data_IF_972678236301
#
_entry.id   IF_972678236301
#
_cell.length_a   1.000
_cell.length_b   1.000
_cell.length_c   1.000
_cell.angle_alpha   90.00
_cell.angle_beta   90.00
_cell.angle_gamma   90.00
#
_symmetry.space_group_name_H-M   'P 1'
#
loop_
_entity.id
_entity.type
_entity.pdbx_description
1 polymer ?
#
# COMPACT_ATOMS: atom_id res chain seq x y z
N UNK A 1 31.18 9.59 -34.07
CA UNK A 1 30.28 9.65 -32.34
C UNK A 1 31.12 10.56 -31.60
N UNK A 2 30.26 11.27 -30.77
CA UNK A 2 31.02 12.63 -30.56
C UNK A 2 31.41 11.84 -29.02
N UNK A 3 33.11 11.93 -29.00
CA UNK A 3 33.49 11.11 -27.86
C UNK A 3 33.16 12.27 -26.20
N UNK A 4 32.89 13.61 -26.44
CA UNK A 4 32.76 14.40 -25.50
C UNK A 4 31.04 13.80 -25.10
N UNK A 5 30.27 13.55 -25.54
CA UNK A 5 28.90 13.25 -25.46
C UNK A 5 28.92 11.83 -24.72
N UNK A 6 29.59 10.50 -24.96
CA UNK A 6 30.41 9.42 -24.47
C UNK A 6 30.95 9.78 -23.05
N UNK A 7 31.88 10.18 -23.06
CA UNK A 7 32.32 11.10 -21.56
C UNK A 7 31.08 11.51 -20.71
N UNK A 8 30.33 12.77 -20.89
CA UNK A 8 29.39 12.75 -20.19
C UNK A 8 28.48 11.90 -20.18
N UNK A 9 28.20 10.82 -20.76
CA UNK A 9 26.96 9.50 -19.94
C UNK A 9 27.40 8.95 -19.41
N UNK A 10 28.80 8.42 -19.52
CA UNK A 10 29.47 7.48 -18.61
C UNK A 10 29.48 8.33 -17.05
N UNK A 11 29.68 9.98 -17.33
CA UNK A 11 30.29 10.50 -15.75
C UNK A 11 28.57 10.34 -14.89
N UNK A 12 27.32 10.98 -15.98
CA UNK A 12 26.28 10.92 -15.34
C UNK A 12 25.96 9.08 -14.93
N UNK A 13 26.12 8.15 -15.62
CA UNK A 13 25.62 6.62 -15.32
C UNK A 13 26.51 6.06 -13.85
N UNK A 14 27.83 6.73 -14.10
CA UNK A 14 28.31 6.50 -12.65
C UNK A 14 27.91 7.49 -11.50
N UNK A 15 27.55 8.46 -11.27
CA UNK A 15 26.50 9.17 -11.04
C UNK A 15 25.63 8.67 -10.41
N UNK A 16 25.09 8.19 -11.04
CA UNK A 16 23.02 7.41 -11.29
C UNK A 16 23.29 6.22 -10.47
N UNK A 17 24.41 5.51 -10.19
CA UNK A 17 25.02 4.59 -9.77
C UNK A 17 25.47 4.70 -8.24
N UNK A 18 26.11 5.42 -8.17
CA UNK A 18 26.68 6.20 -6.58
C UNK A 18 25.28 6.57 -6.44
N UNK A 19 24.13 7.03 -6.70
CA UNK A 19 22.99 7.73 -5.99
C UNK A 19 21.79 6.48 -5.53
N UNK A 20 21.96 5.53 -6.72
CA UNK A 20 21.16 4.25 -5.94
C UNK A 20 21.97 3.36 -4.97
N UNK A 21 23.21 3.38 -4.87
CA UNK A 21 24.19 3.05 -3.26
C UNK A 21 23.59 3.76 -2.25
N UNK A 22 23.83 5.12 -2.38
CA UNK A 22 23.51 5.71 -1.02
C UNK A 22 21.85 5.80 -0.71
N UNK A 23 21.19 5.89 -1.79
CA UNK A 23 19.89 6.08 -1.26
C UNK A 23 19.81 4.19 -0.05
N UNK A 24 20.31 2.88 -0.84
CA UNK A 24 20.19 1.54 -0.33
C UNK A 24 20.49 2.20 0.93
N UNK A 25 21.97 2.68 1.22
CA UNK A 25 22.44 2.67 2.18
C UNK A 25 21.67 3.69 3.69
N UNK A 26 20.95 4.58 3.30
CA UNK A 26 20.02 5.35 4.13
C UNK A 26 18.84 4.48 4.53
N UNK A 27 18.32 3.39 3.62
CA UNK A 27 17.03 2.47 3.61
C UNK A 27 17.73 1.98 4.60
N UNK A 28 18.88 1.61 4.95
CA UNK A 28 19.38 0.16 5.59
C UNK A 28 19.52 1.16 6.94
N UNK A 29 19.55 2.09 7.55
CA UNK A 29 20.56 3.07 8.06
C UNK A 29 18.85 3.23 8.62
N UNK A 30 17.48 3.54 8.29
CA UNK A 30 16.84 3.68 8.51
C UNK A 30 16.29 2.81 9.41
N UNK A 31 15.79 1.82 8.52
CA UNK A 31 15.66 0.39 8.96
C UNK A 31 16.33 0.06 10.71
N UNK A 32 17.38 0.46 10.35
CA UNK A 32 18.24 -0.19 11.76
C UNK A 32 18.13 0.59 13.09
N UNK A 33 17.72 1.97 12.76
CA UNK A 33 16.98 2.61 13.80
C UNK A 33 16.09 2.90 14.41
N UNK A 34 14.83 1.80 13.43
CA UNK A 34 13.82 2.30 14.05
C UNK A 34 13.51 0.84 14.68
N UNK A 35 14.50 -0.09 14.21
CA UNK A 35 15.01 -1.42 15.07
C UNK A 35 15.35 -1.35 16.16
N UNK A 36 16.30 0.21 16.85
CA UNK A 36 16.50 0.46 17.94
C UNK A 36 15.39 1.31 18.54
N UNK A 37 14.86 1.81 17.89
CA UNK A 37 13.70 2.66 18.51
C UNK A 37 12.67 1.90 19.10
N UNK A 38 11.95 0.63 18.37
CA UNK A 38 11.54 -0.02 18.54
C UNK A 38 11.61 -0.76 20.14
N UNK A 39 12.95 -1.41 20.32
CA UNK A 39 13.47 -1.98 21.40
C UNK A 39 13.64 -0.78 22.68
N UNK A 40 13.99 0.36 21.93
CA UNK A 40 13.57 1.35 23.25
C UNK A 40 12.66 1.49 23.96
N UNK A 41 11.47 1.60 23.51
CA UNK A 41 9.78 1.87 23.67
C UNK A 41 9.45 0.96 23.81
N UNK A 42 9.69 -0.45 22.93
CA UNK A 42 8.93 -1.59 23.82
C UNK A 42 9.37 -2.39 24.89
N UNK A 43 10.76 -2.21 25.21
CA UNK A 43 11.29 -3.34 25.96
C UNK A 43 12.38 -2.55 26.83
N UNK A 44 13.09 -1.73 26.44
CA UNK A 44 14.00 -1.14 27.68
C UNK A 44 13.52 -0.16 28.59
N UNK A 45 12.68 0.91 28.14
CA UNK A 45 12.40 1.91 28.79
C UNK A 45 11.00 1.52 29.40
N UNK A 46 10.16 0.36 28.61
CA UNK A 46 8.96 -0.05 29.95
C UNK A 46 9.66 -0.32 31.45
N UNK A 47 10.20 -1.71 30.96
CA UNK A 47 11.59 -2.69 31.87
C UNK A 47 11.87 -1.82 33.05
N UNK A 48 12.31 -0.65 32.87
CA UNK A 48 13.30 0.44 33.73
C UNK A 48 11.85 1.25 34.58
N UNK A 49 11.30 1.25 33.99
CA UNK A 49 9.91 2.50 34.46
C UNK A 49 9.17 1.78 35.50
N UNK A 50 9.11 0.82 35.40
CA UNK A 50 8.40 -0.77 36.05
C UNK A 50 9.64 -0.85 37.31
N UNK A 51 10.32 -1.22 36.98
CA UNK A 51 11.18 -1.23 38.26
C UNK A 51 11.29 0.08 38.89
N UNK A 52 11.33 0.89 38.55
CA UNK A 52 11.29 2.41 38.96
C UNK A 52 9.78 2.50 39.57
N UNK A 53 9.00 1.81 39.39
CA UNK A 53 7.38 2.22 39.62
C UNK A 53 7.06 3.61 39.19
N UNK A 54 7.10 3.84 38.01
CA UNK A 54 7.25 5.32 37.48
C UNK A 54 6.13 4.86 36.20
N UNK A 55 4.97 5.39 36.38
CA UNK A 55 4.10 6.20 35.06
C UNK A 55 4.68 7.22 33.79
N UNK A 56 4.87 7.85 34.53
CA UNK A 56 5.06 8.74 33.34
C UNK A 56 6.60 9.78 33.98
N UNK A 57 8.03 10.11 33.35
CA UNK A 57 8.63 11.02 33.21
C UNK A 57 8.73 12.17 32.29
N UNK A 58 9.58 13.19 32.95
CA UNK A 58 9.70 14.22 32.40
C UNK A 58 10.92 14.50 32.06
N UNK A 59 11.38 14.54 30.84
CA UNK A 59 12.84 15.00 30.35
C UNK A 59 13.33 15.90 30.62
N UNK A 60 14.83 16.80 30.62
CA UNK A 60 15.75 17.91 30.49
C UNK A 60 15.15 18.72 29.57
N UNK A 61 14.06 18.40 28.08
CA UNK A 61 14.01 18.82 27.34
C UNK A 61 12.44 19.38 27.33
N UNK A 62 12.10 19.16 28.46
CA UNK A 62 10.36 19.46 28.50
C UNK A 62 9.51 18.34 27.90
N UNK A 63 10.09 17.51 27.36
CA UNK A 63 8.80 16.11 26.70
C UNK A 63 8.36 15.25 27.56
N UNK A 64 7.54 14.44 27.74
CA UNK A 64 7.13 13.39 28.77
C UNK A 64 7.19 12.20 28.08
N UNK A 65 7.46 11.35 28.93
CA UNK A 65 7.59 10.01 28.34
C UNK A 65 6.35 9.16 29.47
N UNK A 66 5.24 8.83 28.89
CA UNK A 66 4.36 7.62 29.46
C UNK A 66 4.29 6.49 29.00
N UNK A 67 4.00 5.78 29.78
CA UNK A 67 3.99 3.82 29.95
C UNK A 67 2.74 3.55 30.00
N UNK A 68 2.09 2.68 28.75
CA UNK A 68 0.93 2.94 28.20
C UNK A 68 0.89 0.97 27.55
N UNK A 69 -0.26 0.88 28.21
CA UNK A 69 -0.88 -0.80 27.49
C UNK A 69 -0.88 -0.78 26.00
N UNK A 70 -0.19 -1.15 25.05
CA UNK A 70 -0.87 -1.56 23.46
C UNK A 70 -1.34 -2.85 23.48
N UNK A 71 -2.24 -3.12 23.12
CA UNK A 71 -2.58 -4.35 22.23
C UNK A 71 -2.84 -4.25 21.02
N UNK A 72 -2.10 -5.05 20.58
CA UNK A 72 -1.90 -5.33 19.16
C UNK A 72 -2.34 -6.99 18.13
N UNK A 73 -4.00 -6.86 17.90
CA UNK A 73 -4.41 -8.14 17.46
C UNK A 73 -4.78 -8.64 15.95
N UNK A 74 -4.49 -9.38 15.76
CA UNK A 74 -4.89 -10.14 14.33
C UNK A 74 -5.44 -11.62 14.37
N UNK A 75 -6.30 -11.52 13.61
CA UNK A 75 -6.73 -13.06 13.15
C UNK A 75 -5.98 -13.89 12.46
N UNK A 76 -5.43 -14.94 13.28
CA UNK A 76 -4.29 -16.08 12.18
C UNK A 76 -5.54 -16.88 11.92
N UNK A 77 -6.33 -17.27 12.85
CA UNK A 77 -7.33 -18.37 12.25
C UNK A 77 -8.71 -17.89 12.67
N UNK A 78 -9.30 -17.69 10.77
CA UNK A 78 -10.71 -16.98 10.85
C UNK A 78 -11.68 -17.78 11.63
N UNK A 79 -11.51 -19.12 10.88
CA UNK A 79 -13.00 -20.03 11.64
C UNK A 79 -13.02 -20.38 13.34
N UNK A 80 -11.70 -20.56 13.72
CA UNK A 80 -11.71 -20.12 15.39
C UNK A 80 -12.27 -18.83 16.03
N UNK A 81 -11.69 -18.03 15.57
CA UNK A 81 -12.06 -17.23 15.83
C UNK A 81 -13.63 -16.34 15.74
N UNK A 82 -14.36 -16.66 14.84
CA UNK A 82 -15.32 -16.24 14.37
C UNK A 82 -15.99 -17.18 15.30
N UNK A 83 -15.80 -18.54 15.45
CA UNK A 83 -16.63 -19.29 16.18
C UNK A 83 -16.61 -18.87 17.56
N UNK A 84 -15.51 -18.55 18.22
CA UNK A 84 -15.56 -17.92 19.64
C UNK A 84 -16.29 -16.53 19.50
N UNK A 85 -16.38 -15.46 18.72
CA UNK A 85 -16.86 -14.10 18.46
C UNK A 85 -18.28 -14.66 19.21
N UNK A 86 -18.76 -15.80 18.12
CA UNK A 86 -20.20 -15.55 17.82
C UNK A 86 -20.78 -16.78 19.45
N UNK A 87 -19.74 -17.48 19.83
CA UNK A 87 -20.77 -18.47 20.98
C UNK A 87 -20.75 -16.89 22.40
N UNK A 88 -19.61 -16.49 22.11
CA UNK A 88 -19.70 -15.17 23.59
C UNK A 88 -19.99 -13.89 22.90
N UNK A 89 -21.30 -13.47 22.31
CA UNK A 89 -22.06 -12.56 21.54
C UNK A 89 -21.42 -11.54 21.75
N UNK A 90 -20.11 -11.71 20.79
CA UNK A 90 -19.26 -10.82 20.14
C UNK A 90 -19.43 -10.55 18.32
N UNK A 91 -20.22 -11.31 17.81
CA UNK A 91 -20.68 -11.52 16.57
C UNK A 91 -20.60 -10.63 15.92
N UNK A 92 -21.51 -9.43 16.07
CA UNK A 92 -21.74 -7.90 15.97
C UNK A 92 -20.37 -6.95 15.32
N UNK A 93 -19.59 -7.48 15.36
CA UNK A 93 -18.44 -6.99 15.19
C UNK A 93 -17.66 -8.04 13.61
N UNK A 94 -18.71 -9.23 13.25
CA UNK A 94 -18.04 -9.92 12.18
C UNK A 94 -18.94 -8.91 11.06
N UNK A 95 -18.34 -8.62 10.22
CA UNK A 95 -18.52 -7.94 9.12
C UNK A 95 -18.43 -8.99 7.51
N UNK A 96 -19.68 -9.60 7.63
CA UNK A 96 -20.13 -10.56 6.00
C UNK A 96 -20.31 -9.37 4.50
N UNK A 97 -19.34 -9.47 3.77
CA UNK A 97 -19.35 -9.40 2.60
C UNK A 97 -19.13 -10.26 1.17
N UNK A 98 -20.28 -10.02 0.48
CA UNK A 98 -20.40 -10.93 -0.51
C UNK A 98 -19.91 -10.45 -1.66
N UNK A 99 -19.00 -10.59 -2.69
CA UNK A 99 -18.46 -10.30 -3.92
C UNK A 99 -18.74 -10.95 -4.74
N UNK A 100 -19.09 -10.47 -6.08
CA UNK A 100 -19.95 -11.00 -7.34
C UNK A 100 -19.16 -10.47 -8.35
N UNK A 101 -18.65 -11.62 -8.72
CA UNK A 101 -17.40 -11.39 -10.21
C UNK A 101 -18.51 -11.16 -11.34
N UNK A 102 -18.50 -10.27 -11.81
CA UNK A 102 -18.92 -10.54 -13.61
C UNK A 102 -18.17 -10.91 -14.58
N UNK A 103 -18.63 -11.24 -15.43
CA UNK A 103 -17.54 -11.50 -16.57
C UNK A 103 -17.41 -10.12 -17.57
N UNK A 104 -16.78 -10.24 -17.82
CA UNK A 104 -15.78 -9.18 -18.94
C UNK A 104 -16.44 -8.83 -19.60
N UNK A 105 -16.65 -7.15 -20.05
CA UNK A 105 -17.44 -6.63 -20.97
C UNK A 105 -19.11 -6.96 -20.72
N UNK A 106 -19.60 -7.59 -19.62
CA UNK A 106 -21.17 -7.79 -19.37
C UNK A 106 -21.68 -6.72 -18.38
N UNK A 107 -21.39 -5.43 -18.79
CA UNK A 107 -22.22 -4.48 -18.27
C UNK A 107 -23.90 -4.56 -17.94
N UNK A 108 -24.77 -5.22 -19.03
CA UNK A 108 -25.95 -5.39 -18.88
C UNK A 108 -26.49 -6.36 -17.69
N UNK A 109 -25.19 -7.25 -17.60
CA UNK A 109 -25.63 -7.98 -16.48
C UNK A 109 -25.51 -7.73 -15.44
N UNK A 110 -24.53 -6.82 -15.12
CA UNK A 110 -24.10 -6.59 -13.84
C UNK A 110 -25.46 -5.76 -13.33
N UNK A 111 -25.54 -4.28 -14.32
CA UNK A 111 -27.00 -3.42 -14.22
C UNK A 111 -27.82 -4.22 -13.39
N UNK A 112 -28.38 -5.40 -14.24
CA UNK A 112 -29.58 -6.20 -14.35
C UNK A 112 -29.47 -6.78 -12.81
N UNK A 113 -28.13 -7.25 -12.80
CA UNK A 113 -28.31 -7.78 -11.08
C UNK A 113 -28.11 -6.43 -9.89
N UNK A 114 -27.60 -5.50 -10.16
CA UNK A 114 -27.98 -4.17 -9.47
C UNK A 114 -29.41 -4.07 -9.12
N UNK A 115 -29.99 -3.79 -9.95
CA UNK A 115 -31.55 -3.84 -9.74
C UNK A 115 -32.27 -4.52 -9.43
N UNK A 116 -31.80 -5.36 -9.39
CA UNK A 116 -32.32 -6.83 -8.53
C UNK A 116 -32.68 -6.60 -7.04
N UNK A 117 -31.16 -6.44 -6.67
CA UNK A 117 -30.73 -6.23 -5.23
C UNK A 117 -31.35 -5.45 -4.79
N UNK A 118 -31.81 -4.02 -5.55
CA UNK A 118 -31.83 -3.13 -5.12
C UNK A 118 -33.42 -2.98 -4.95
N UNK A 119 -34.44 -3.49 -5.74
CA UNK A 119 -35.88 -3.94 -5.69
C UNK A 119 -36.29 -4.59 -4.74
N UNK A 120 -35.21 -5.82 -3.97
CA UNK A 120 -35.38 -6.52 -2.83
C UNK A 120 -34.72 -5.82 -1.67
N UNK A 121 -34.09 -4.46 -1.97
CA UNK A 121 -34.07 -3.46 -0.88
C UNK A 121 -32.47 -4.17 -0.10
N UNK A 122 -31.43 -5.06 -0.87
CA UNK A 122 -29.97 -5.56 -0.45
C UNK A 122 -29.19 -4.39 -0.70
N UNK A 123 -29.04 -3.68 0.34
CA UNK A 123 -27.52 -2.47 0.06
C UNK A 123 -26.48 -3.28 -0.25
N UNK A 124 -25.93 -2.49 -2.08
CA UNK A 124 -24.92 -3.08 -2.82
C UNK A 124 -24.58 -2.00 -3.48
N UNK A 125 -23.01 -2.15 -3.83
CA UNK A 125 -22.18 -1.35 -4.81
C UNK A 125 -21.81 -2.20 -5.81
N UNK A 126 -22.21 -1.37 -7.24
CA UNK A 126 -21.79 -1.49 -8.36
C UNK A 126 -20.63 -0.34 -8.95
N UNK A 127 -19.84 -1.06 -8.87
CA UNK A 127 -18.28 -0.25 -9.20
C UNK A 127 -17.57 -0.86 -9.96
N UNK A 128 -17.75 -0.82 -11.61
CA UNK A 128 -16.74 -0.72 -12.81
C UNK A 128 -15.42 -0.90 -12.57
N UNK A 129 -14.18 -1.65 -12.70
CA UNK A 129 -13.06 -1.90 -12.35
C UNK A 129 -12.12 -1.89 -13.40
N UNK A 130 -11.00 -1.76 -13.84
CA UNK A 130 -9.79 -1.92 -14.41
C UNK A 130 -8.57 -2.39 -14.18
N UNK A 131 -8.11 -4.01 -14.25
CA UNK A 131 -6.58 -4.00 -13.77
C UNK A 131 -5.92 -3.43 -14.34
N UNK A 132 -5.02 -3.05 -13.47
CA UNK A 132 -3.71 -1.68 -13.97
C UNK A 132 -3.15 -2.82 -15.13
N UNK A 133 -2.91 -3.73 -14.99
CA UNK A 133 -1.39 -4.55 -15.83
C UNK A 133 -2.16 -4.31 -17.07
N UNK A 134 -3.61 -4.81 -17.43
CA UNK A 134 -4.92 -4.52 -18.21
C UNK A 134 -4.79 -3.37 -19.21
N UNK A 135 -4.87 -2.20 -18.02
CA UNK A 135 -5.40 -1.10 -18.72
C UNK A 135 -3.41 -0.60 -19.43
N UNK A 136 -2.36 -0.82 -18.75
CA UNK A 136 -1.83 -0.47 -19.46
C UNK A 136 -0.95 -1.15 -20.42
N UNK A 137 -1.43 -2.92 -20.93
CA UNK A 137 -1.28 -2.96 -22.04
C UNK A 137 -2.41 -2.50 -23.30
N UNK A 138 -3.87 -2.42 -22.69
CA UNK A 138 -4.65 -2.29 -23.86
C UNK A 138 -4.18 -0.50 -24.29
N UNK A 139 -3.75 0.26 -23.15
CA UNK A 139 -3.78 1.63 -23.81
C UNK A 139 -2.42 1.81 -24.66
N UNK A 140 -1.24 1.03 -24.25
CA UNK A 140 0.00 0.66 -24.86
C UNK A 140 -0.01 0.07 -26.56
N UNK A 141 -1.06 -0.62 -26.58
CA UNK A 141 -1.43 -1.32 -27.78
C UNK A 141 -1.88 0.28 -28.88
N UNK A 142 -2.91 0.74 -28.52
CA UNK A 142 -3.89 2.07 -28.71
C UNK A 142 -2.72 3.09 -29.08
N UNK A 143 -1.82 2.90 -27.93
CA UNK A 143 -0.84 4.48 -28.91
C UNK A 143 0.07 3.47 -29.74
N UNK A 144 0.52 2.52 -29.76
CA UNK A 144 1.12 1.91 -30.90
C UNK A 144 0.33 1.66 -32.06
N UNK A 145 -0.79 2.00 -32.36
CA UNK A 145 -2.35 1.75 -33.36
C UNK A 145 -2.67 3.13 -33.63
N UNK A 146 -3.89 2.85 -34.73
CA UNK A 146 -4.50 4.21 -35.52
C UNK A 146 -5.31 4.73 -34.70
N UNK A 147 -5.60 4.47 -33.54
CA UNK A 147 -6.92 5.43 -32.40
C UNK A 147 -5.42 5.82 -31.63
N UNK A 148 -4.39 6.29 -31.62
CA UNK A 148 -3.60 7.00 -30.92
C UNK A 148 -4.13 8.56 -30.40
N UNK A 149 -4.42 9.14 -31.74
CA UNK A 149 -4.53 10.50 -31.98
C UNK A 149 -6.32 10.99 -30.86
N UNK A 150 -7.07 9.71 -30.97
CA UNK A 150 -8.64 9.84 -30.57
C UNK A 150 -8.73 9.24 -29.16
N UNK A 151 -7.28 8.95 -28.37
CA UNK A 151 -7.23 8.78 -27.23
C UNK A 151 -7.36 9.95 -26.08
N UNK A 152 -8.48 9.88 -25.27
CA UNK A 152 -8.19 11.01 -24.17
C UNK A 152 -7.37 11.38 -23.11
N UNK A 153 -6.26 11.32 -23.36
CA UNK A 153 -5.00 10.88 -23.27
C UNK A 153 -4.54 11.89 -21.76
N UNK A 154 -5.45 12.54 -20.98
CA UNK A 154 -5.87 13.40 -19.42
C UNK A 154 -6.79 12.38 -18.88
N UNK A 155 -8.07 11.60 -19.35
CA UNK A 155 -8.40 10.73 -18.54
C UNK A 155 -7.82 9.58 -18.12
N UNK A 156 -7.24 9.05 -18.70
CA UNK A 156 -6.08 7.88 -18.74
C UNK A 156 -4.70 8.45 -17.96
N UNK A 157 -4.31 9.48 -17.47
CA UNK A 157 -3.32 10.22 -17.16
C UNK A 157 -2.21 9.53 -17.53
N UNK A 158 -2.05 9.38 -19.03
CA UNK A 158 -0.96 8.80 -19.83
C UNK A 158 0.40 9.97 -20.28
N UNK A 159 1.35 9.19 -19.26
CA UNK A 159 2.43 9.53 -19.22
C UNK A 159 3.83 8.91 -20.02
N UNK A 160 4.07 9.51 -21.17
CA UNK A 160 5.31 8.70 -21.68
C UNK A 160 6.71 9.29 -21.77
N UNK A 161 7.66 8.46 -21.27
CA UNK A 161 9.16 8.91 -20.72
C UNK A 161 9.77 7.37 -21.21
N UNK A 162 10.95 8.03 -21.75
CA UNK A 162 12.50 7.20 -22.01
C UNK A 162 13.14 7.16 -20.73
N UNK A 163 13.18 5.60 -20.25
CA UNK A 163 14.17 5.58 -18.62
C UNK A 163 15.00 4.45 -19.13
N UNK A 164 16.69 4.81 -18.55
CA UNK A 164 17.90 4.14 -18.88
C UNK A 164 17.33 3.05 -17.19
N UNK A 165 18.12 1.47 -18.05
CA UNK A 165 17.95 0.71 -17.40
C UNK A 165 19.50 -0.04 -17.26
N UNK A 166 19.86 -0.53 -15.92
CA UNK A 166 21.10 -1.41 -15.94
C UNK A 166 20.67 -2.57 -16.31
N UNK A 167 21.51 -3.32 -16.60
CA UNK A 167 21.36 -4.96 -17.37
C UNK A 167 22.41 -5.60 -15.87
#
# INVERSE_FOLDING_TARGET
MNQDTTKQITEIGEKLTSLYASRKLAEEQAAYSQQQIDNIEQRVLPDLMDQANLELIKLGDGSIIELKDFVNTRIVDEATAFAWLREHGSDGIIKNEIKIAMPRGDDEAAKALSTKLHEEGVPHTLKPSIHHATLKSTVTEILNGDLRDSLPREAFGISEFRKVVFK
#
